data_IF_947459419513
#
_entry.id   IF_947459419513
#
_cell.length_a   1.000
_cell.length_b   1.000
_cell.length_c   1.000
_cell.angle_alpha   90.00
_cell.angle_beta   90.00
_cell.angle_gamma   90.00
#
_symmetry.space_group_name_H-M   'P 1'
#
loop_
_entity.id
_entity.type
_entity.pdbx_description
1 polymer ?
#
# COMPACT_ATOMS: atom_id res chain seq x y z
N UNK A 1 -40.78 -42.67 -68.09
CA UNK A 1 -40.47 -40.57 -67.95
C UNK A 1 -40.70 -40.15 -66.12
N UNK A 2 -41.57 -41.03 -65.86
CA UNK A 2 -41.71 -40.42 -64.09
C UNK A 2 -40.39 -40.99 -63.17
N UNK A 3 -39.51 -42.09 -63.34
CA UNK A 3 -38.44 -41.91 -62.75
C UNK A 3 -37.07 -41.75 -62.99
N UNK A 4 -37.11 -41.19 -64.53
CA UNK A 4 -35.77 -40.03 -64.66
C UNK A 4 -35.84 -38.25 -64.11
N UNK A 5 -37.58 -38.23 -64.12
CA UNK A 5 -37.10 -36.80 -63.24
C UNK A 5 -36.89 -36.94 -62.11
N UNK A 6 -37.37 -37.90 -61.30
CA UNK A 6 -36.47 -38.65 -59.80
C UNK A 6 -35.16 -38.73 -59.75
N UNK A 7 -34.59 -39.43 -60.66
CA UNK A 7 -33.11 -39.42 -60.67
C UNK A 7 -32.41 -37.70 -60.40
N UNK A 8 -32.99 -36.93 -61.57
CA UNK A 8 -32.53 -35.34 -61.58
C UNK A 8 -32.88 -35.16 -60.50
N UNK A 9 -33.83 -35.15 -59.49
CA UNK A 9 -33.79 -34.31 -58.50
C UNK A 9 -33.31 -34.21 -57.67
N UNK A 10 -32.85 -36.12 -57.14
CA UNK A 10 -32.22 -36.56 -56.12
C UNK A 10 -30.72 -36.27 -56.63
N UNK A 11 -30.17 -36.10 -57.63
CA UNK A 11 -28.73 -35.88 -58.10
C UNK A 11 -29.04 -34.01 -57.79
N UNK A 12 -29.95 -33.01 -58.19
CA UNK A 12 -30.12 -31.81 -57.88
C UNK A 12 -29.84 -31.27 -56.64
N UNK A 13 -30.27 -32.31 -55.79
CA UNK A 13 -30.38 -32.04 -53.88
C UNK A 13 -28.84 -32.36 -53.78
N UNK A 14 -28.27 -33.14 -54.19
CA UNK A 14 -26.83 -33.98 -53.44
C UNK A 14 -25.72 -33.07 -54.40
N UNK A 15 -26.42 -31.55 -55.02
CA UNK A 15 -25.32 -30.57 -54.83
C UNK A 15 -25.98 -29.37 -53.72
N UNK A 16 -26.64 -29.80 -53.03
CA UNK A 16 -26.36 -28.87 -51.71
C UNK A 16 -24.64 -28.18 -51.43
N UNK A 17 -24.05 -27.43 -52.36
CA UNK A 17 -22.73 -27.00 -51.63
C UNK A 17 -23.55 -26.23 -50.36
N UNK A 18 -22.98 -26.32 -49.33
CA UNK A 18 -23.17 -25.88 -47.77
C UNK A 18 -21.85 -24.82 -47.76
N UNK A 19 -22.23 -24.37 -48.84
CA UNK A 19 -21.66 -23.06 -49.24
C UNK A 19 -22.35 -22.42 -47.90
N UNK A 20 -21.89 -22.99 -46.70
CA UNK A 20 -22.00 -22.02 -45.54
C UNK A 20 -20.91 -20.79 -45.46
N UNK A 21 -21.58 -19.24 -46.04
CA UNK A 21 -20.48 -18.07 -45.88
C UNK A 21 -20.59 -18.24 -44.40
N UNK A 22 -19.03 -18.55 -44.11
CA UNK A 22 -18.90 -17.88 -43.09
C UNK A 22 -18.95 -16.68 -42.71
N UNK A 23 -20.23 -16.07 -42.18
CA UNK A 23 -20.68 -14.76 -41.96
C UNK A 23 -19.14 -13.86 -41.01
N UNK A 24 -19.09 -12.99 -41.59
CA UNK A 24 -17.75 -11.88 -41.33
C UNK A 24 -18.14 -11.53 -39.98
N UNK A 25 -17.72 -12.40 -38.84
CA UNK A 25 -17.97 -12.26 -37.55
C UNK A 25 -18.25 -10.90 -37.18
N UNK A 26 -19.15 -10.22 -36.77
CA UNK A 26 -19.09 -8.62 -37.12
C UNK A 26 -18.21 -8.00 -35.79
N UNK A 27 -16.91 -7.01 -36.29
CA UNK A 27 -16.52 -6.68 -34.69
C UNK A 27 -16.98 -5.89 -33.69
N UNK A 28 -18.47 -5.85 -33.74
CA UNK A 28 -19.07 -5.58 -32.84
C UNK A 28 -19.38 -6.84 -31.55
N UNK A 29 -20.39 -7.90 -32.42
CA UNK A 29 -20.39 -9.21 -32.25
C UNK A 29 -19.13 -9.97 -30.88
N UNK A 30 -17.97 -9.98 -31.85
CA UNK A 30 -16.81 -10.10 -31.08
C UNK A 30 -16.23 -9.49 -29.98
N UNK A 31 -16.51 -8.00 -30.26
CA UNK A 31 -16.37 -7.19 -28.64
C UNK A 31 -17.68 -7.40 -27.90
N UNK A 32 -18.34 -7.58 -28.09
CA UNK A 32 -19.50 -8.70 -27.04
C UNK A 32 -19.49 -9.38 -26.62
N UNK A 33 -18.31 -10.57 -26.91
CA UNK A 33 -17.96 -11.93 -26.17
C UNK A 33 -16.48 -11.97 -25.72
N UNK A 34 -15.66 -10.80 -26.10
CA UNK A 34 -14.06 -10.40 -25.74
C UNK A 34 -13.83 -9.67 -24.71
N UNK A 35 -14.74 -8.19 -24.84
CA UNK A 35 -14.85 -7.14 -24.09
C UNK A 35 -15.62 -6.63 -23.54
N UNK A 36 -16.83 -7.25 -23.07
CA UNK A 36 -17.70 -6.96 -21.93
C UNK A 36 -17.49 -7.09 -20.39
N UNK A 37 -16.27 -8.00 -20.24
CA UNK A 37 -15.57 -8.16 -18.72
C UNK A 37 -14.24 -7.28 -17.90
N UNK A 38 -14.07 -6.24 -19.41
CA UNK A 38 -12.71 -5.42 -18.12
C UNK A 38 -11.59 -6.32 -18.76
N UNK A 39 -10.76 -5.80 -17.73
CA UNK A 39 -9.28 -6.97 -17.95
C UNK A 39 -9.04 -7.15 -16.12
N UNK A 40 -8.93 -8.64 -16.16
CA UNK A 40 -8.05 -9.20 -14.77
C UNK A 40 -6.76 -9.25 -14.83
N UNK A 41 -6.15 -8.76 -13.63
CA UNK A 41 -4.63 -8.95 -13.39
C UNK A 41 -4.20 -9.59 -12.10
N UNK A 42 -3.80 -10.69 -12.08
CA UNK A 42 -3.17 -11.12 -10.77
C UNK A 42 -2.32 -11.05 -10.67
N UNK A 43 -1.53 -10.85 -9.44
CA UNK A 43 -0.10 -10.45 -9.40
C UNK A 43 0.37 -12.00 -8.53
N UNK A 44 1.02 -12.84 -8.82
CA UNK A 44 1.75 -13.92 -8.27
C UNK A 44 2.81 -13.84 -7.71
N UNK A 45 3.26 -12.88 -6.47
CA UNK A 45 4.48 -13.15 -5.78
C UNK A 45 4.33 -14.06 -4.65
N UNK A 46 5.80 -14.80 -4.08
CA UNK A 46 5.55 -15.50 -3.16
C UNK A 46 6.26 -14.75 -1.59
N UNK A 47 7.29 -13.87 -1.95
CA UNK A 47 8.17 -13.12 -0.95
C UNK A 47 8.84 -12.42 -1.61
N UNK A 48 9.17 -11.08 -1.21
CA UNK A 48 10.60 -10.22 -1.46
C UNK A 48 11.21 -10.54 -0.33
N UNK A 49 12.48 -10.48 -0.27
CA UNK A 49 13.12 -10.44 0.70
C UNK A 49 15.01 -9.36 0.34
N UNK A 50 15.00 -8.94 1.12
CA UNK A 50 15.81 -7.26 1.19
C UNK A 50 16.95 -7.46 2.27
N UNK A 51 18.37 -7.73 1.69
CA UNK A 51 19.28 -7.73 3.15
C UNK A 51 19.54 -6.56 4.12
N UNK A 52 19.50 -5.70 2.93
CA UNK A 52 19.89 -4.24 3.40
C UNK A 52 19.51 -3.31 2.54
N UNK A 53 18.67 -2.28 2.97
CA UNK A 53 18.29 -1.40 1.82
C UNK A 53 18.49 0.29 2.96
N UNK A 54 19.56 0.73 1.90
CA UNK A 54 20.42 1.79 2.65
C UNK A 54 19.53 3.18 2.31
N UNK A 55 19.66 3.99 2.58
CA UNK A 55 18.81 5.35 2.92
C UNK A 55 20.12 6.33 3.15
N UNK A 56 20.81 7.25 1.71
CA UNK A 56 21.98 7.92 2.23
C UNK A 56 21.45 9.35 2.29
N UNK A 57 21.77 9.90 3.13
CA UNK A 57 22.19 12.00 3.64
C UNK A 57 23.41 12.03 3.26
N UNK A 58 23.48 12.61 2.26
CA UNK A 58 24.86 13.16 1.58
C UNK A 58 25.65 14.26 2.05
N UNK A 59 24.90 15.09 2.89
CA UNK A 59 25.74 16.12 3.58
C UNK A 59 25.42 16.52 4.87
N UNK A 60 24.14 15.44 5.87
CA UNK A 60 24.43 15.12 6.80
C UNK A 60 23.67 16.84 7.93
N UNK A 61 23.66 15.70 8.61
CA UNK A 61 23.04 17.07 9.91
C UNK A 61 24.55 17.84 10.26
N UNK A 62 23.61 19.59 9.60
CA UNK A 62 24.81 20.59 9.58
C UNK A 62 25.04 21.07 10.98
N UNK A 63 26.65 21.53 11.47
CA UNK A 63 27.05 21.84 12.25
C UNK A 63 26.29 22.71 13.07
N UNK A 64 25.56 23.83 12.55
CA UNK A 64 24.34 25.01 12.56
C UNK A 64 23.05 24.91 12.83
N UNK A 65 22.75 23.33 12.47
CA UNK A 65 21.29 22.91 12.29
C UNK A 65 20.27 23.26 13.54
N UNK A 66 19.13 24.06 13.61
CA UNK A 66 18.57 24.88 14.21
C UNK A 66 17.32 23.57 14.22
N UNK A 67 16.77 23.81 16.02
CA UNK A 67 15.67 23.08 16.18
C UNK A 67 14.14 24.23 15.54
N UNK A 68 13.46 23.25 14.22
CA UNK A 68 12.08 24.35 13.65
C UNK A 68 11.63 25.32 14.60
N UNK A 69 11.82 27.03 14.17
CA UNK A 69 11.22 27.67 14.69
C UNK A 69 11.98 28.37 16.08
N UNK A 70 12.75 28.26 16.27
CA UNK A 70 13.65 28.56 17.29
C UNK A 70 15.48 28.63 17.08
N UNK A 71 16.30 29.61 17.93
CA UNK A 71 17.42 30.48 17.82
C UNK A 71 18.17 28.93 18.17
N UNK A 72 17.76 27.73 18.66
CA UNK A 72 18.63 26.54 19.69
C UNK A 72 19.06 25.86 18.36
N UNK A 73 20.32 25.46 18.63
CA UNK A 73 21.05 24.97 17.64
C UNK A 73 21.33 23.30 18.04
N UNK A 74 20.43 22.09 17.19
CA UNK A 74 20.83 20.93 17.40
C UNK A 74 22.31 20.89 17.62
N UNK A 75 22.62 19.28 18.71
CA UNK A 75 24.12 18.75 19.22
C UNK A 75 24.40 17.90 18.30
N UNK A 76 25.55 17.94 18.39
CA UNK A 76 26.22 16.67 17.41
C UNK A 76 25.89 16.72 15.59
N UNK A 77 25.66 18.00 14.98
CA UNK A 77 25.63 18.15 13.85
C UNK A 77 26.80 18.14 13.55
N UNK A 78 27.70 17.33 12.37
CA UNK A 78 29.13 17.52 11.97
C UNK A 78 28.67 17.76 10.18
N UNK A 79 27.97 17.84 9.90
CA UNK A 79 27.69 17.79 8.20
C UNK A 79 28.78 16.84 7.32
N UNK A 80 28.99 15.85 7.74
CA UNK A 80 29.45 14.65 7.55
C UNK A 80 28.18 13.29 6.96
N UNK A 81 27.81 12.98 6.02
CA UNK A 81 26.98 11.98 5.58
C UNK A 81 27.26 10.79 6.05
N UNK A 82 25.76 10.17 6.34
CA UNK A 82 25.09 9.22 7.05
C UNK A 82 23.98 8.37 5.94
N UNK A 83 23.87 7.58 6.88
CA UNK A 83 23.09 6.23 5.87
C UNK A 83 21.67 5.69 7.47
N UNK A 84 20.66 5.53 6.84
CA UNK A 84 19.55 4.82 7.31
C UNK A 84 20.06 3.44 6.99
N UNK A 85 20.30 2.46 7.27
CA UNK A 85 20.49 1.15 7.20
C UNK A 85 19.21 -0.23 7.66
N UNK A 86 18.40 -0.50 6.47
CA UNK A 86 17.18 -1.09 7.55
C UNK A 86 17.45 -2.62 6.67
N UNK A 87 17.87 -3.48 7.71
CA UNK A 87 18.36 -4.65 7.57
C UNK A 87 17.14 -5.76 7.35
N UNK A 88 16.98 -6.92 6.89
CA UNK A 88 16.26 -7.86 6.44
C UNK A 88 15.14 -7.85 6.31
N UNK A 89 14.39 -6.68 5.41
CA UNK A 89 13.25 -6.92 5.00
C UNK A 89 12.75 -8.08 4.82
N UNK A 90 11.81 -8.03 4.70
CA UNK A 90 10.98 -9.88 4.52
C UNK A 90 9.63 -9.36 3.91
N UNK A 91 8.96 -9.48 3.04
CA UNK A 91 7.43 -9.35 2.54
C UNK A 91 7.06 -10.63 2.19
N UNK A 92 6.29 -11.35 3.29
CA UNK A 92 5.40 -12.54 2.97
C UNK A 92 3.92 -12.74 2.84
N UNK A 93 3.05 -12.72 1.70
CA UNK A 93 1.54 -13.41 2.15
C UNK A 93 1.49 -13.91 3.67
N UNK A 94 0.04 -13.12 4.19
CA UNK A 94 -0.60 -13.47 5.01
C UNK A 94 -1.40 -14.70 5.07
N UNK A 95 -0.90 -15.67 5.28
CA UNK A 95 -1.56 -17.07 5.15
C UNK A 95 -3.29 -17.41 5.32
N UNK A 96 -3.11 -16.26 6.81
CA UNK A 96 -4.63 -16.20 7.53
C UNK A 96 -5.33 -15.15 6.55
N UNK A 97 -4.84 -14.04 5.93
CA UNK A 97 -5.87 -13.49 5.31
C UNK A 97 -5.42 -13.32 3.68
N UNK A 98 -5.38 -14.48 2.84
CA UNK A 98 -5.58 -14.13 1.42
C UNK A 98 -6.52 -14.32 0.69
N UNK A 99 -6.50 -13.21 -0.34
CA UNK A 99 -7.99 -13.61 -1.28
C UNK A 99 -7.85 -14.56 -2.03
N UNK A 100 -8.89 -14.97 -2.25
CA UNK A 100 -9.31 -16.09 -2.99
C UNK A 100 -8.85 -16.39 -4.21
N UNK A 101 -8.43 -16.27 -4.93
CA UNK A 101 -7.37 -16.38 -6.26
C UNK A 101 -6.09 -16.93 -5.74
N UNK A 102 -5.35 -16.03 -4.42
CA UNK A 102 -4.44 -16.47 -3.82
C UNK A 102 -3.14 -15.76 -4.78
N UNK A 103 -3.40 -14.73 -4.97
CA UNK A 103 -2.65 -13.80 -5.59
C UNK A 103 -2.21 -13.04 -4.58
N UNK A 104 -1.43 -11.85 -4.62
CA UNK A 104 -1.05 -11.07 -3.64
C UNK A 104 -1.62 -10.37 -3.61
N UNK A 105 -1.78 -9.37 -5.16
CA UNK A 105 -2.94 -8.80 -5.73
C UNK A 105 -3.81 -9.22 -6.71
N UNK A 106 -5.27 -8.92 -6.86
CA UNK A 106 -6.54 -8.94 -7.72
C UNK A 106 -6.93 -7.65 -7.97
N UNK A 107 -6.46 -7.39 -9.76
CA UNK A 107 -7.14 -5.86 -10.09
C UNK A 107 -7.98 -5.75 -10.89
N UNK A 108 -9.12 -5.57 -11.26
CA UNK A 108 -9.90 -5.84 -12.13
C UNK A 108 -9.72 -4.30 -12.56
N UNK A 109 -9.75 -4.17 -14.20
CA UNK A 109 -9.59 -2.41 -14.82
C UNK A 109 -10.95 -2.65 -15.85
N UNK A 110 -12.27 -2.01 -15.54
CA UNK A 110 -12.73 -1.07 -16.48
C UNK A 110 -13.06 -0.13 -17.34
N UNK A 111 -14.08 -0.02 -18.53
CA UNK A 111 -14.68 1.41 -18.64
C UNK A 111 -16.00 1.39 -19.08
N UNK A 112 -16.86 2.42 -18.19
CA UNK A 112 -18.23 2.70 -18.21
C UNK A 112 -18.64 3.82 -19.07
N UNK A 113 -19.47 3.74 -19.66
CA UNK A 113 -19.74 5.19 -20.57
C UNK A 113 -20.65 6.07 -19.71
N UNK A 114 -20.62 5.96 -18.50
CA UNK A 114 -21.34 6.75 -17.50
C UNK A 114 -22.41 7.78 -17.69
N UNK A 115 -23.30 7.29 -18.56
CA UNK A 115 -24.28 8.52 -19.10
C UNK A 115 -23.78 9.38 -19.71
N UNK A 116 -22.91 9.27 -20.13
CA UNK A 116 -22.26 10.02 -21.50
C UNK A 116 -21.38 10.93 -20.61
N UNK A 117 -20.69 10.47 -19.70
CA UNK A 117 -19.28 11.09 -18.99
C UNK A 117 -18.82 9.60 -18.37
N UNK A 118 -17.79 9.41 -19.71
CA UNK A 118 -17.15 8.15 -19.68
C UNK A 118 -16.41 8.18 -18.32
N UNK A 119 -15.78 7.14 -17.76
CA UNK A 119 -14.86 6.96 -16.90
C UNK A 119 -14.21 4.89 -17.11
N UNK A 120 -12.81 5.75 -16.36
CA UNK A 120 -11.90 3.86 -15.97
C UNK A 120 -11.99 3.51 -14.54
N UNK A 121 -13.03 2.60 -14.34
CA UNK A 121 -12.73 1.84 -13.03
C UNK A 121 -11.79 0.74 -12.93
N UNK A 122 -10.66 1.02 -11.82
CA UNK A 122 -9.69 0.08 -11.65
C UNK A 122 -10.09 -0.43 -9.71
N UNK A 123 -10.86 -1.58 -9.75
CA UNK A 123 -10.91 -2.16 -8.42
C UNK A 123 -9.54 -2.93 -7.93
N UNK A 124 -9.26 -2.70 -6.82
CA UNK A 124 -7.61 -3.52 -6.57
C UNK A 124 -8.44 -4.38 -5.33
N UNK A 125 -7.97 -5.41 -5.04
CA UNK A 125 -7.61 -6.35 -3.90
C UNK A 125 -6.17 -6.91 -3.57
N UNK A 126 -6.03 -6.58 -2.21
CA UNK A 126 -4.56 -7.12 -1.90
C UNK A 126 -4.63 -7.93 -0.95
N UNK A 127 -4.01 -9.14 -0.77
CA UNK A 127 -4.04 -10.29 0.71
C UNK A 127 -3.29 -9.23 1.36
N UNK A 128 -3.60 -9.95 3.23
CA UNK A 128 -2.71 -9.76 3.93
C UNK A 128 -1.44 -9.86 3.48
N UNK A 129 -0.53 -9.02 4.96
CA UNK A 129 0.89 -8.89 3.83
C UNK A 129 1.84 -9.35 5.41
N UNK A 130 2.69 -10.17 5.59
CA UNK A 130 3.45 -10.40 6.83
C UNK A 130 4.99 -9.69 6.42
N UNK A 131 5.15 -8.56 7.05
CA UNK A 131 6.55 -7.49 7.11
C UNK A 131 7.60 -7.65 8.05
N UNK A 132 8.77 -8.60 7.68
CA UNK A 132 9.36 -8.64 8.79
C UNK A 132 10.46 -7.32 8.37
N UNK A 133 10.88 -6.61 9.66
CA UNK A 133 11.84 -5.99 9.53
C UNK A 133 13.10 -6.29 10.74
N UNK A 134 14.36 -6.49 9.87
CA UNK A 134 15.25 -6.50 11.46
C UNK A 134 15.68 -5.13 11.60
N UNK A 135 17.06 -5.14 12.27
CA UNK A 135 17.85 -4.21 12.85
C UNK A 135 17.44 -2.95 12.02
N UNK A 136 17.02 -1.58 12.57
CA UNK A 136 17.61 -0.60 11.69
C UNK A 136 18.32 0.42 12.37
N UNK A 137 19.97 0.67 11.57
CA UNK A 137 20.62 1.23 12.34
C UNK A 137 20.62 2.95 11.31
N UNK A 138 21.79 3.66 12.04
CA UNK A 138 22.02 4.90 11.56
C UNK A 138 23.50 4.65 11.31
N UNK A 139 24.31 4.61 10.03
CA UNK A 139 25.81 4.46 9.77
C UNK A 139 25.92 5.56 9.61
N UNK A 140 27.72 5.09 9.16
CA UNK A 140 28.22 6.65 8.75
C UNK A 140 28.35 6.00 6.96
N UNK A 141 28.66 7.05 6.28
CA UNK A 141 28.34 6.65 4.44
C UNK A 141 29.87 7.94 3.86
N UNK A 142 30.01 7.25 3.16
CA UNK A 142 31.27 7.45 2.00
C UNK A 142 30.54 7.72 0.53
N UNK A 143 30.77 8.87 0.19
CA UNK A 143 30.55 9.03 -1.45
C UNK A 143 31.67 8.85 -2.52
N UNK A 144 31.74 7.56 -3.36
CA UNK A 144 32.60 7.72 -4.13
C UNK A 144 32.81 8.62 -5.16
N UNK A 145 34.10 8.72 -5.47
CA UNK A 145 34.61 10.16 -5.91
C UNK A 145 34.66 9.89 -7.26
N UNK A 146 34.26 9.16 -8.04
CA UNK A 146 34.00 9.16 -8.89
C UNK A 146 32.54 9.11 -9.75
N UNK A 147 31.95 8.29 -9.61
CA UNK A 147 30.39 8.33 -9.51
C UNK A 147 29.45 9.03 -8.84
N UNK A 148 30.25 9.72 -7.69
CA UNK A 148 29.17 10.37 -6.68
C UNK A 148 28.24 9.67 -5.75
N UNK A 149 28.29 8.45 -6.04
CA UNK A 149 27.72 7.00 -5.41
C UNK A 149 27.74 6.77 -3.70
N UNK A 150 26.70 6.65 -3.11
CA UNK A 150 27.38 7.00 -1.29
C UNK A 150 27.38 5.30 -1.32
N UNK A 151 27.98 4.32 -0.46
CA UNK A 151 28.08 3.42 0.22
C UNK A 151 27.96 3.59 2.09
N UNK A 152 27.30 2.84 2.72
CA UNK A 152 27.27 3.00 4.06
C UNK A 152 28.69 2.16 4.35
N UNK A 153 29.22 3.24 5.43
CA UNK A 153 30.07 3.01 6.28
C UNK A 153 30.46 1.42 7.36
N UNK A 154 31.19 1.27 8.13
CA UNK A 154 31.24 0.33 9.01
C UNK A 154 30.35 0.76 10.57
N UNK A 155 30.33 1.90 10.90
CA UNK A 155 30.15 2.16 12.11
C UNK A 155 28.56 2.69 12.25
N UNK A 156 28.17 2.23 13.21
CA UNK A 156 26.51 1.76 13.33
C UNK A 156 26.23 2.33 14.42
N UNK A 157 25.00 2.88 14.58
CA UNK A 157 23.99 2.83 15.92
C UNK A 157 22.63 2.42 15.85
N UNK A 158 22.11 1.27 16.18
CA UNK A 158 20.98 1.00 16.37
C UNK A 158 20.22 1.69 17.18
N UNK A 159 19.00 1.76 16.25
CA UNK A 159 17.82 2.65 16.66
C UNK A 159 16.71 1.36 17.09
N UNK A 160 16.26 0.91 16.52
CA UNK A 160 15.31 -0.49 16.46
C UNK A 160 16.05 -1.66 16.28
N UNK A 161 15.48 -2.61 17.00
CA UNK A 161 16.11 -3.88 17.16
C UNK A 161 15.47 -4.55 16.30
N UNK A 162 14.20 -4.23 15.95
CA UNK A 162 13.04 -4.96 15.06
C UNK A 162 11.64 -4.42 14.98
N UNK A 163 10.76 -4.82 14.09
CA UNK A 163 9.43 -5.07 14.21
C UNK A 163 9.00 -6.03 13.24
N UNK A 164 7.93 -6.74 14.22
CA UNK A 164 6.91 -7.26 12.54
C UNK A 164 5.45 -6.28 12.31
N UNK A 165 5.13 -6.53 10.88
CA UNK A 165 4.05 -5.97 10.78
C UNK A 165 2.85 -6.64 9.80
N UNK A 166 1.51 -6.72 10.73
CA UNK A 166 0.70 -8.36 9.86
C UNK A 166 -0.14 -7.28 9.74
N UNK A 167 -0.70 -7.45 8.14
CA UNK A 167 -2.07 -6.52 7.92
C UNK A 167 -2.82 -7.91 7.29
N UNK A 168 -4.13 -7.52 6.95
CA UNK A 168 -5.35 -8.27 6.62
C UNK A 168 -5.63 -8.05 4.74
N UNK A 169 -6.23 -8.57 3.75
CA UNK A 169 -6.83 -8.22 3.08
C UNK A 169 -7.32 -7.11 3.18
N UNK A 170 -6.88 -6.16 2.01
CA UNK A 170 -7.62 -4.61 1.90
C UNK A 170 -8.04 -4.52 0.25
N UNK A 171 -8.75 -3.75 0.20
CA UNK A 171 -9.69 -3.61 -0.82
C UNK A 171 -9.44 -2.07 -1.00
N UNK A 172 -9.43 -1.20 -2.77
CA UNK A 172 -9.40 -0.10 -3.12
C UNK A 172 -10.09 0.23 -4.53
N UNK A 173 -10.93 1.29 -4.78
CA UNK A 173 -11.29 1.36 -6.65
C UNK A 173 -10.72 2.97 -6.66
N UNK A 174 -10.41 2.99 -7.62
CA UNK A 174 -9.77 4.28 -8.54
C UNK A 174 -10.38 4.26 -9.48
N UNK A 175 -11.40 5.32 -9.91
CA UNK A 175 -11.70 6.06 -10.88
C UNK A 175 -11.01 7.09 -11.65
N UNK A 176 -10.95 6.89 -12.70
CA UNK A 176 -10.23 7.60 -13.62
C UNK A 176 -10.97 8.75 -15.30
N UNK A 177 -10.76 9.82 -15.57
CA UNK A 177 -11.64 10.41 -16.31
C UNK A 177 -12.88 11.18 -15.63
N UNK A 178 -14.47 10.50 -15.53
CA UNK A 178 -14.81 11.23 -14.72
C UNK A 178 -15.32 10.31 -13.55
N UNK A 179 -15.51 10.78 -12.19
CA UNK A 179 -15.62 10.12 -11.15
C UNK A 179 -16.66 10.32 -10.84
N UNK A 180 -17.69 9.78 -10.77
CA UNK A 180 -19.00 9.40 -10.51
C UNK A 180 -19.22 9.10 -8.88
N UNK A 181 -17.83 8.62 -8.34
CA UNK A 181 -17.46 8.40 -6.97
C UNK A 181 -17.12 9.64 -6.06
N UNK A 182 -17.02 10.85 -6.79
CA UNK A 182 -16.71 11.93 -5.89
C UNK A 182 -15.00 12.37 -6.08
N UNK A 183 -14.29 11.24 -5.88
CA UNK A 183 -12.92 11.79 -5.81
C UNK A 183 -12.27 10.58 -7.13
N UNK A 184 -10.94 10.98 -7.19
CA UNK A 184 -9.72 10.17 -8.41
C UNK A 184 -9.70 8.54 -8.10
N UNK A 185 -9.17 8.76 -6.44
CA UNK A 185 -8.46 6.97 -6.20
C UNK A 185 -9.82 7.46 -4.59
N UNK A 186 -10.53 6.25 -4.64
CA UNK A 186 -11.41 6.19 -3.05
C UNK A 186 -10.87 4.80 -2.63
N UNK A 187 -10.12 4.64 -1.53
CA UNK A 187 -9.62 3.62 -0.74
C UNK A 187 -10.87 3.56 0.24
N UNK A 188 -12.20 3.06 0.33
CA UNK A 188 -13.35 2.46 1.08
C UNK A 188 -13.04 1.45 1.25
N UNK A 189 -12.25 0.59 1.01
CA UNK A 189 -12.25 -0.79 1.56
C UNK A 189 -11.59 -0.87 2.88
N UNK A 190 -11.90 -1.93 3.61
CA UNK A 190 -11.44 -2.31 4.91
C UNK A 190 -10.45 -3.36 4.90
N UNK A 191 -9.58 -3.09 5.77
CA UNK A 191 -8.31 -3.66 6.10
C UNK A 191 -8.57 -5.12 7.16
N UNK A 192 -8.95 -5.98 6.83
CA UNK A 192 -9.99 -7.29 7.90
C UNK A 192 -8.81 -7.71 8.50
N UNK A 193 -9.61 -7.68 9.66
CA UNK A 193 -8.56 -7.71 11.10
C UNK A 193 -7.79 -6.42 11.54
N UNK A 194 -7.35 -5.59 11.00
CA UNK A 194 -6.36 -3.94 11.22
C UNK A 194 -5.44 -4.45 10.88
N UNK A 195 -4.28 -3.29 11.62
CA UNK A 195 -3.21 -3.46 11.80
C UNK A 195 -2.69 -4.05 12.98
N UNK A 196 -1.45 -4.89 12.90
CA UNK A 196 -0.80 -5.04 13.88
C UNK A 196 0.47 -4.91 13.34
N UNK A 197 1.11 -4.33 14.76
CA UNK A 197 2.89 -3.85 14.80
C UNK A 197 2.94 -5.06 15.93
N UNK A 198 3.92 -5.80 16.14
CA UNK A 198 4.75 -6.56 17.19
C UNK A 198 6.20 -6.85 17.52
N UNK A 199 6.16 -6.79 18.61
CA UNK A 199 7.97 -7.40 18.60
C UNK A 199 8.97 -5.65 18.33
N UNK A 200 8.13 -4.88 18.57
CA UNK A 200 8.46 -3.40 18.52
C UNK A 200 9.94 -3.04 19.67
N UNK A 201 10.74 -3.17 19.26
CA UNK A 201 12.23 -2.43 20.35
C UNK A 201 13.27 -0.72 19.66
N UNK A 202 12.53 -0.25 20.59
CA UNK A 202 12.91 1.15 20.08
C UNK A 202 14.54 1.33 21.25
N UNK A 203 15.75 1.53 20.55
CA UNK A 203 17.18 1.47 20.97
C UNK A 203 17.66 2.50 21.91
N UNK A 204 18.14 3.02 23.19
CA UNK A 204 18.38 4.04 23.36
C UNK A 204 20.26 3.39 23.43
N UNK A 205 20.90 3.59 22.43
CA UNK A 205 22.65 3.49 22.88
C UNK A 205 22.95 4.61 23.42
N UNK A 206 22.62 5.31 24.13
CA UNK A 206 22.87 6.12 25.34
C UNK A 206 23.88 5.70 26.57
N UNK A 207 25.24 6.19 26.78
CA UNK A 207 26.04 6.14 27.46
C UNK A 207 25.01 6.34 29.23
N UNK A 208 24.57 6.70 29.17
CA UNK A 208 24.08 7.44 30.91
C UNK A 208 23.03 6.58 31.04
N UNK A 209 22.69 5.75 30.75
CA UNK A 209 21.73 4.36 31.18
C UNK A 209 21.08 4.18 30.14
N UNK A 210 21.53 3.61 28.72
CA UNK A 210 20.36 3.15 27.84
C UNK A 210 20.01 2.01 28.04
N UNK A 211 19.33 1.38 27.12
CA UNK A 211 18.01 -0.05 26.70
C UNK A 211 17.07 0.28 26.00
N UNK A 212 16.20 -0.12 25.69
CA UNK A 212 14.99 -0.28 25.04
C UNK A 212 13.63 -0.17 25.70
N UNK A 213 12.84 0.57 24.69
CA UNK A 213 11.11 1.02 24.63
C UNK A 213 11.03 -0.41 24.49
N UNK A 214 10.42 -1.71 24.77
CA UNK A 214 9.53 -2.69 24.18
C UNK A 214 8.02 -2.61 23.81
N UNK A 215 7.69 -2.93 23.08
CA UNK A 215 6.33 -2.58 23.03
C UNK A 215 5.84 -4.79 22.66
N UNK A 216 4.93 -5.46 23.04
CA UNK A 216 4.66 -6.39 22.85
C UNK A 216 3.74 -6.55 21.74
N UNK A 217 3.28 -5.71 21.45
CA UNK A 217 1.84 -5.61 20.37
C UNK A 217 1.66 -3.84 20.28
N UNK A 218 1.06 -3.13 19.10
CA UNK A 218 0.40 -2.19 19.21
C UNK A 218 -0.53 -2.78 17.66
N UNK A 219 -2.05 -2.58 18.37
CA UNK A 219 -2.94 -3.26 17.61
C UNK A 219 -3.82 -1.68 16.83
N UNK A 220 -3.81 -1.92 15.71
CA UNK A 220 -4.82 -0.06 15.21
C UNK A 220 -6.04 -0.97 14.39
N UNK A 221 -7.09 -0.40 14.62
CA UNK A 221 -8.92 -1.16 14.14
C UNK A 221 -9.60 0.51 14.41
N UNK A 222 -10.69 0.46 13.89
CA UNK A 222 -11.58 1.27 13.90
C UNK A 222 -12.73 1.15 15.29
N UNK A 223 -13.06 1.85 15.80
CA UNK A 223 -13.66 1.89 16.89
C UNK A 223 -15.01 0.96 17.39
N UNK A 224 -15.11 -0.24 18.24
CA UNK A 224 -15.93 -0.98 18.54
C UNK A 224 -15.40 -2.24 16.95
N UNK A 225 -14.48 -2.32 16.25
CA UNK A 225 -14.21 -3.38 15.24
C UNK A 225 -13.44 -4.19 15.38
N UNK A 226 -13.16 -4.68 14.55
CA UNK A 226 -11.58 -5.45 14.80
C UNK A 226 -11.18 -5.33 13.78
N UNK A 227 -11.70 -4.48 12.73
CA UNK A 227 -11.11 -4.01 11.32
C UNK A 227 -10.68 -2.88 11.11
N UNK A 228 -10.25 -2.21 10.10
CA UNK A 228 -9.87 -1.24 10.09
C UNK A 228 -10.20 -0.54 8.78
N UNK A 229 -11.22 0.69 8.78
CA UNK A 229 -11.56 1.25 7.47
C UNK A 229 -10.59 1.95 6.98
N UNK A 230 -10.65 2.10 5.31
CA UNK A 230 -9.14 2.72 4.67
C UNK A 230 -9.59 3.63 4.83
N UNK A 231 -10.64 4.20 4.67
CA UNK A 231 -11.70 5.84 4.28
C UNK A 231 -10.88 7.12 4.05
N UNK A 232 -9.92 6.91 2.61
CA UNK A 232 -9.43 7.97 2.24
C UNK A 232 -9.59 8.09 0.66
N UNK A 233 -9.59 9.63 0.78
CA UNK A 233 -9.98 10.03 -0.86
C UNK A 233 -8.51 10.25 -1.17
N UNK A 234 -8.36 10.51 -2.86
CA UNK A 234 -7.52 11.27 -3.17
C UNK A 234 -8.03 12.19 -4.29
N UNK A 235 -7.93 13.39 -4.41
CA UNK A 235 -8.45 14.50 -5.45
C UNK A 235 -7.38 15.25 -5.88
N UNK A 236 -8.05 15.54 -7.48
CA UNK A 236 -7.13 16.45 -7.76
C UNK A 236 -7.70 18.05 -8.15
N UNK A 237 -7.69 19.05 -7.11
CA UNK A 237 -8.60 20.30 -7.19
C UNK A 237 -7.42 21.15 -7.81
N UNK A 238 -8.22 22.20 -8.31
CA UNK A 238 -7.54 23.56 -8.45
C UNK A 238 -6.18 24.10 -8.03
N UNK A 239 -6.29 23.69 -6.51
CA UNK A 239 -5.28 24.29 -5.95
C UNK A 239 -4.10 22.85 -5.94
N UNK A 240 -4.08 21.59 -6.22
CA UNK A 240 -3.32 20.45 -6.54
C UNK A 240 -3.72 19.49 -5.81
N UNK A 241 -3.21 18.34 -5.85
CA UNK A 241 -3.49 17.07 -5.11
C UNK A 241 -3.72 17.39 -4.02
N UNK A 242 -5.03 16.62 -3.32
CA UNK A 242 -5.72 17.01 -2.08
C UNK A 242 -5.77 15.10 -1.77
N UNK A 243 -5.61 14.63 -0.59
CA UNK A 243 -5.84 13.63 0.34
C UNK A 243 -6.46 13.75 1.63
N UNK A 244 -8.05 13.01 1.51
CA UNK A 244 -8.28 13.09 2.82
C UNK A 244 -8.27 11.51 3.84
N UNK A 245 -8.03 11.57 4.68
CA UNK A 245 -7.82 10.22 5.09
C UNK A 245 -8.32 10.33 6.83
N UNK A 246 -8.44 9.06 7.61
CA UNK A 246 -8.69 9.29 8.58
C UNK A 246 -9.85 10.28 9.37
N UNK A 247 -11.09 9.16 8.24
CA UNK A 247 -11.97 10.03 8.59
C UNK A 247 -13.23 9.15 9.70
N UNK A 248 -12.54 8.29 9.83
CA UNK A 248 -13.20 7.11 10.93
C UNK A 248 -13.13 7.54 12.66
N UNK A 249 -13.47 7.04 13.38
CA UNK A 249 -12.42 6.87 14.96
C UNK A 249 -11.62 5.74 14.90
N UNK A 250 -10.53 5.71 15.24
CA UNK A 250 -9.66 4.73 15.65
C UNK A 250 -10.05 4.63 17.22
N UNK A 251 -9.66 3.07 17.11
CA UNK A 251 -8.65 2.54 18.45
C UNK A 251 -7.75 1.87 18.38
N UNK A 252 -6.43 2.53 19.48
CA UNK A 252 -5.05 1.69 19.19
C UNK A 252 -5.01 1.08 20.76
N UNK A 253 -4.35 -0.06 20.61
CA UNK A 253 -3.99 -0.60 21.63
C UNK A 253 -2.20 -0.99 21.80
N UNK A 254 -1.85 -0.84 22.83
CA UNK A 254 -0.30 -1.13 22.84
C UNK A 254 -0.17 -1.95 24.37
N UNK A 255 0.13 -3.07 24.18
CA UNK A 255 0.61 -4.09 24.89
C UNK A 255 1.96 -4.52 25.60
N UNK A 256 1.93 -5.03 26.65
CA UNK A 256 3.22 -5.42 27.45
C UNK A 256 4.45 -4.27 27.26
N UNK A 257 3.99 -3.18 27.23
CA UNK A 257 5.27 -2.00 27.90
C UNK A 257 6.26 -2.34 28.22
N UNK A 258 7.85 -2.29 28.00
CA UNK A 258 8.65 -2.69 28.72
C UNK A 258 9.63 -1.64 28.92
N UNK A 259 10.51 -1.56 29.90
CA UNK A 259 11.61 -0.32 29.98
C UNK A 259 13.25 -0.85 30.19
N UNK A 260 13.91 -0.34 29.16
CA UNK A 260 15.12 -1.30 29.63
C UNK A 260 15.52 -2.72 28.47
N UNK A 261 14.77 -3.54 28.78
CA UNK A 261 15.13 -4.68 27.82
C UNK A 261 13.51 -5.55 27.70
N UNK A 262 13.91 -6.20 26.60
CA UNK A 262 12.90 -7.37 26.26
C UNK A 262 12.61 -8.10 27.38
N UNK A 263 13.23 -8.52 28.47
CA UNK A 263 13.62 -9.32 29.74
C UNK A 263 12.85 -8.27 31.33
N UNK A 264 12.78 -6.94 30.93
CA UNK A 264 11.95 -6.34 31.87
C UNK A 264 10.51 -6.76 32.27
N UNK A 265 10.26 -6.61 33.53
CA UNK A 265 8.52 -6.98 33.40
C UNK A 265 7.52 -5.74 32.96
N UNK A 266 6.64 -5.95 32.41
CA UNK A 266 5.73 -4.82 32.16
C UNK A 266 5.13 -4.09 33.07
N UNK A 267 5.33 -2.84 32.57
CA UNK A 267 5.18 -1.77 33.32
C UNK A 267 2.82 -1.78 33.12
N UNK A 268 2.57 -2.11 31.92
CA UNK A 268 1.08 -2.21 31.58
C UNK A 268 0.83 -2.08 30.48
N UNK A 269 -0.66 -1.75 30.13
CA UNK A 269 -0.80 -2.02 28.58
C UNK A 269 -1.24 -0.33 28.63
N UNK A 270 -1.53 0.49 27.08
CA UNK A 270 -2.23 1.57 27.09
C UNK A 270 -2.90 1.68 25.94
N UNK A 271 -4.12 1.98 26.25
CA UNK A 271 -5.69 1.62 24.83
C UNK A 271 -6.43 3.43 24.80
N UNK A 272 -6.12 3.83 23.74
CA UNK A 272 -6.94 4.82 23.40
C UNK A 272 -7.82 4.33 22.25
N UNK A 273 -8.93 4.81 23.11
CA UNK A 273 -9.90 4.49 22.82
C UNK A 273 -11.42 5.88 21.63
N UNK A 274 -11.42 5.53 20.43
CA UNK A 274 -12.30 6.80 20.17
C UNK A 274 -11.12 8.11 19.47
N UNK A 275 -9.67 7.34 19.32
CA UNK A 275 -9.47 8.88 18.17
C UNK A 275 -9.84 9.25 17.24
N UNK A 276 -10.24 10.53 17.04
CA UNK A 276 -10.61 11.08 15.84
C UNK A 276 -9.56 12.47 15.42
N UNK A 277 -9.61 12.38 14.55
CA UNK A 277 -8.76 13.67 13.21
C UNK A 277 -9.06 14.31 12.71
N UNK A 278 -9.48 15.70 12.95
CA UNK A 278 -10.49 16.71 12.24
C UNK A 278 -9.09 17.59 11.50
N UNK A 279 -10.12 18.21 10.38
CA UNK A 279 -9.53 19.04 9.79
C UNK A 279 -10.55 20.47 9.63
N UNK A 280 -9.89 21.91 9.04
CA UNK A 280 -10.42 22.89 8.84
C UNK A 280 -10.39 23.95 9.89
N UNK A 281 -10.84 25.08 9.88
CA UNK A 281 -10.40 26.08 10.93
C UNK A 281 -11.28 25.93 12.40
N UNK A 282 -12.37 25.04 11.84
CA UNK A 282 -12.86 24.44 13.00
C UNK A 282 -12.33 23.15 14.14
N UNK A 283 -11.96 22.80 13.02
CA UNK A 283 -11.72 21.15 14.07
C UNK A 283 -13.14 20.14 14.16
N UNK A 284 -13.59 20.31 12.73
CA UNK A 284 -15.49 19.88 13.13
C UNK A 284 -15.62 19.00 11.77
N UNK A 285 -14.22 19.50 10.95
CA UNK A 285 -14.75 18.20 9.99
C UNK A 285 -13.31 17.15 9.89
N UNK A 286 -13.83 15.87 9.99
CA UNK A 286 -13.41 14.74 10.22
C UNK A 286 -12.16 14.40 8.83
N UNK A 287 -11.21 13.95 9.52
CA UNK A 287 -9.90 12.94 8.72
C UNK A 287 -9.01 14.75 8.76
N UNK A 288 -7.81 13.82 8.19
CA UNK A 288 -6.24 14.54 7.98
C UNK A 288 -6.53 15.08 6.76
N UNK A 289 -5.91 16.04 6.20
CA UNK A 289 -6.05 16.74 4.83
C UNK A 289 -4.48 16.90 4.72
N UNK A 290 -3.74 16.31 3.46
CA UNK A 290 -2.32 16.55 2.81
C UNK A 290 -2.45 17.40 1.89
N UNK A 291 -2.28 18.35 1.49
CA UNK A 291 -2.02 19.08 0.04
C UNK A 291 -1.00 18.86 -0.58
N UNK A 292 -0.73 19.03 -1.56
CA UNK A 292 0.62 19.11 -2.60
C UNK A 292 0.35 19.99 -3.46
N UNK A 293 0.67 20.93 -3.59
CA UNK A 293 0.96 21.73 -4.66
C UNK A 293 2.28 22.35 -5.12
N UNK A 294 1.97 23.18 -6.20
CA UNK A 294 3.46 23.13 -7.11
C UNK A 294 4.18 24.57 -6.92
N UNK A 295 4.88 25.07 -6.88
CA UNK A 295 5.68 26.43 -7.12
C UNK A 295 5.21 26.56 -8.67
#
# INVERSE_FOLDING_TARGET
MKLFAKLALVSAVAISANAMAMEKMDDSALSATTGQDGISIGLGISAVSIDHLYVHDGDGLATDAKIPGTATTIIGGTGKAGSIDVQGVQLTANAASLLTSHNLADITIDTDAGGGKPFLNVAAAVSGLNIAIGKINVTDATADGTTGFYTAGSNSATILNGLNLTTGVTTANIQLGNTPQGAMIKLDGVMQGGLTISNISLHDASAAGGGDIVLGKIKLNDTGSADMALNADVAVTTGGLKVTALKSSSDMYIQSIKLGSSSAKSIGDVQISGLKVFNGAAGTTPGAVITITGH
#
